data_IF_868254806078
#
_entry.id   IF_868254806078
#
_cell.length_a   1.000
_cell.length_b   1.000
_cell.length_c   1.000
_cell.angle_alpha   90.00
_cell.angle_beta   90.00
_cell.angle_gamma   90.00
#
_symmetry.space_group_name_H-M   'P 1'
#
loop_
_entity.id
_entity.type
_entity.pdbx_description
1 polymer ?
#
# COMPACT_ATOMS: atom_id res chain seq x y z
N UNK A 1 -13.67 26.71 6.53
CA UNK A 1 -12.63 25.88 5.87
C UNK A 1 -11.60 25.55 6.05
N UNK A 2 -11.61 24.43 7.45
CA UNK A 2 -10.30 24.09 8.24
C UNK A 2 -8.72 24.16 7.31
N UNK A 3 -9.05 23.19 6.59
CA UNK A 3 -7.72 23.40 5.74
C UNK A 3 -7.20 24.36 5.22
N UNK A 4 -8.06 25.33 4.61
CA UNK A 4 -7.62 26.69 4.43
C UNK A 4 -6.92 27.57 5.18
N UNK A 5 -7.36 27.49 6.46
CA UNK A 5 -6.79 28.03 7.92
C UNK A 5 -4.91 27.78 7.98
N UNK A 6 -5.06 26.53 7.52
CA UNK A 6 -3.41 25.56 7.58
C UNK A 6 -2.61 26.54 7.05
N UNK A 7 -3.09 27.08 5.21
CA UNK A 7 -2.16 27.91 4.02
C UNK A 7 -1.07 29.22 4.37
N UNK A 8 -0.46 29.44 3.74
CA UNK A 8 -0.36 29.07 2.75
C UNK A 8 0.89 27.40 3.13
N UNK A 9 0.88 26.63 2.61
CA UNK A 9 1.96 25.38 2.59
C UNK A 9 3.48 25.70 2.04
N UNK A 10 4.38 25.28 2.34
CA UNK A 10 5.81 25.30 1.82
C UNK A 10 7.14 24.71 2.45
N UNK A 11 8.06 24.89 2.56
CA UNK A 11 9.40 24.44 2.99
C UNK A 11 9.27 24.40 4.38
N UNK A 12 8.39 25.48 5.16
CA UNK A 12 8.14 25.56 6.83
C UNK A 12 7.00 25.03 7.41
N UNK A 13 6.10 24.75 6.37
CA UNK A 13 4.96 24.25 6.09
C UNK A 13 4.15 23.43 5.82
N UNK A 14 4.72 22.17 5.73
CA UNK A 14 4.08 21.21 4.93
C UNK A 14 2.74 20.68 4.54
N UNK A 15 1.77 20.21 3.44
CA UNK A 15 0.96 19.98 3.04
C UNK A 15 0.28 18.85 4.32
N UNK A 16 -0.38 19.15 4.76
CA UNK A 16 -0.89 17.87 6.01
C UNK A 16 -1.11 16.87 5.02
N UNK A 17 -0.44 15.57 5.58
CA UNK A 17 -1.03 14.10 5.52
C UNK A 17 -2.14 13.82 6.44
N UNK A 18 -3.36 13.13 6.10
CA UNK A 18 -4.33 12.31 6.95
C UNK A 18 -4.23 10.93 6.92
N UNK A 19 -4.59 10.32 7.65
CA UNK A 19 -4.73 9.47 7.82
C UNK A 19 -6.39 8.67 7.85
N UNK A 20 -6.66 7.76 6.59
CA UNK A 20 -8.14 6.88 6.29
C UNK A 20 -7.53 5.54 6.26
N UNK A 21 -8.41 5.15 7.97
CA UNK A 21 -8.15 3.55 7.87
C UNK A 21 -9.40 3.02 7.46
N UNK A 22 -9.34 1.58 7.42
CA UNK A 22 -10.28 0.29 6.64
C UNK A 22 -11.62 0.89 5.98
N UNK A 23 -10.75 1.34 4.50
CA UNK A 23 -11.89 2.16 4.15
C UNK A 23 -11.67 0.48 2.57
N UNK A 24 -12.73 0.71 2.05
CA UNK A 24 -12.80 -0.60 0.74
C UNK A 24 -12.60 0.02 -0.67
N UNK A 25 -12.02 -0.71 -1.39
CA UNK A 25 -11.25 -0.20 -2.60
C UNK A 25 -13.02 -0.47 -3.75
N UNK A 26 -12.87 0.62 -4.08
CA UNK A 26 -14.46 -0.24 -5.02
C UNK A 26 -14.20 -0.25 -6.55
N UNK A 27 -13.50 0.75 -6.88
CA UNK A 27 -13.37 0.55 -8.05
C UNK A 27 -12.29 1.71 -8.65
N UNK A 28 -11.50 0.49 -9.70
CA UNK A 28 -10.04 1.40 -10.09
C UNK A 28 -9.88 1.76 -11.77
N UNK A 29 -10.26 2.82 -11.72
CA UNK A 29 -10.40 3.56 -13.12
C UNK A 29 -8.91 4.31 -13.72
N UNK A 30 -8.37 3.55 -14.81
CA UNK A 30 -7.45 4.44 -15.63
C UNK A 30 -7.72 5.96 -15.73
N UNK A 31 -6.82 6.82 -15.47
CA UNK A 31 -7.23 8.24 -16.08
C UNK A 31 -5.32 8.38 -16.86
N UNK A 32 -5.59 9.47 -17.50
CA UNK A 32 -3.98 10.36 -17.94
C UNK A 32 -3.66 9.39 -18.92
N UNK A 33 -4.51 8.62 -19.67
CA UNK A 33 -3.51 7.44 -20.64
C UNK A 33 -2.99 6.60 -19.91
N UNK A 34 -3.51 6.04 -18.68
CA UNK A 34 -3.53 4.85 -18.00
C UNK A 34 -1.82 5.41 -16.90
N UNK A 35 -1.47 6.26 -16.91
CA UNK A 35 -0.59 6.78 -16.38
C UNK A 35 -0.89 6.83 -14.84
N UNK A 36 -2.10 6.95 -14.63
CA UNK A 36 -2.71 7.32 -12.95
C UNK A 36 -3.79 6.79 -12.94
N UNK A 37 -4.09 6.90 -11.49
CA UNK A 37 -5.69 6.06 -11.26
C UNK A 37 -6.46 6.54 -10.58
N UNK A 38 -7.77 6.34 -11.04
CA UNK A 38 -8.60 7.15 -10.02
C UNK A 38 -9.17 6.00 -9.12
N UNK A 39 -9.29 6.21 -7.87
CA UNK A 39 -9.85 5.12 -6.63
C UNK A 39 -11.24 5.74 -6.10
N UNK A 40 -12.05 4.63 -6.37
CA UNK A 40 -13.33 4.97 -5.21
C UNK A 40 -13.27 4.19 -4.39
N UNK A 41 -12.98 4.64 -3.28
CA UNK A 41 -13.65 4.08 -2.05
C UNK A 41 -14.93 4.21 -1.00
N UNK A 42 -14.75 3.22 -0.44
CA UNK A 42 -16.03 3.63 0.44
C UNK A 42 -15.75 3.28 1.82
N UNK A 43 -16.29 4.26 2.82
CA UNK A 43 -16.77 4.17 4.87
C UNK A 43 -17.73 3.90 5.13
N UNK A 44 -18.21 2.92 5.41
CA UNK A 44 -20.24 3.47 6.17
C UNK A 44 -20.50 3.37 4.81
N UNK A 45 -21.32 4.01 4.94
CA UNK A 45 -22.51 4.88 3.77
C UNK A 45 -22.40 5.67 2.79
N UNK A 46 -20.72 5.89 2.89
CA UNK A 46 -19.91 7.47 2.36
C UNK A 46 -18.96 6.53 1.41
N UNK A 47 -19.09 7.20 0.21
CA UNK A 47 -18.19 7.09 -0.95
C UNK A 47 -17.49 8.50 -1.33
N UNK A 48 -16.35 8.30 -1.33
CA UNK A 48 -15.15 9.02 -1.84
C UNK A 48 -14.14 9.01 -2.93
N UNK A 49 -14.10 9.73 -3.65
CA UNK A 49 -13.01 9.68 -4.75
C UNK A 49 -11.58 10.03 -4.69
N UNK A 50 -10.45 9.59 -4.99
CA UNK A 50 -9.24 9.87 -4.92
C UNK A 50 -8.52 9.72 -6.14
N UNK A 51 -7.00 10.39 -6.37
CA UNK A 51 -6.18 10.56 -7.91
C UNK A 51 -5.17 9.62 -6.85
N UNK A 52 -4.69 8.78 -7.30
CA UNK A 52 -2.67 8.67 -7.27
C UNK A 52 -2.07 8.62 -8.42
N UNK A 53 -1.25 9.31 -8.60
CA UNK A 53 -0.44 9.71 -9.66
C UNK A 53 0.81 8.72 -9.65
N UNK A 54 1.26 8.86 -11.11
CA UNK A 54 2.51 8.09 -11.12
C UNK A 54 2.79 6.58 -11.34
N UNK A 55 1.21 6.20 -10.79
CA UNK A 55 1.14 4.36 -10.73
C UNK A 55 0.12 4.11 -12.30
N UNK A 56 0.64 2.88 -12.99
CA UNK A 56 -0.61 2.65 -13.89
C UNK A 56 -0.90 1.40 -13.43
N UNK A 57 -2.55 0.72 -13.91
CA UNK A 57 -3.18 -0.69 -13.40
C UNK A 57 -1.76 -1.79 -13.51
N UNK A 58 -0.69 -2.16 -14.14
CA UNK A 58 0.06 -3.16 -14.02
C UNK A 58 0.81 -3.27 -12.76
N UNK A 59 1.15 -1.65 -12.53
CA UNK A 59 1.88 -1.64 -11.11
C UNK A 59 0.91 -1.97 -10.18
N UNK A 60 -0.32 -1.47 -9.92
CA UNK A 60 -0.83 -0.89 -8.88
C UNK A 60 -1.34 -2.89 -8.49
N UNK A 61 -0.66 -2.48 -7.15
CA UNK A 61 -0.80 -4.29 -6.50
C UNK A 61 -1.83 -4.60 -5.60
N UNK A 62 -2.96 -3.34 -5.48
CA UNK A 62 -4.66 -3.84 -5.06
C UNK A 62 -5.16 -3.98 -6.11
N UNK A 63 -6.47 -4.92 -5.62
CA UNK A 63 -7.95 -4.96 -6.13
C UNK A 63 -9.23 -4.26 -5.57
N UNK A 64 -10.17 -4.67 -6.10
CA UNK A 64 -11.44 -3.88 -5.89
C UNK A 64 -11.83 -4.62 -4.74
N UNK A 65 -12.63 -4.67 -3.71
CA UNK A 65 -12.89 -5.42 -2.48
C UNK A 65 -11.87 -5.61 -1.34
N UNK A 66 -10.45 -4.67 -2.10
CA UNK A 66 -9.60 -5.02 -0.74
C UNK A 66 -9.80 -4.18 0.31
N UNK A 67 -10.03 -3.91 1.58
CA UNK A 67 -9.84 -2.88 2.68
C UNK A 67 -8.24 -2.83 3.27
N UNK A 68 -8.53 -1.09 2.91
CA UNK A 68 -7.29 -0.42 2.96
C UNK A 68 -6.95 0.88 4.15
N UNK A 69 -5.77 0.83 4.43
CA UNK A 69 -5.21 1.85 4.67
C UNK A 69 -4.51 3.04 4.24
N UNK A 70 -5.15 4.43 4.03
CA UNK A 70 -5.13 5.42 3.25
C UNK A 70 -4.28 6.32 3.69
N UNK A 71 -2.96 6.89 3.55
CA UNK A 71 -2.37 8.33 3.92
C UNK A 71 -2.42 9.57 2.56
N UNK A 72 -3.87 10.46 2.80
CA UNK A 72 -4.10 11.16 1.22
C UNK A 72 -4.12 12.41 2.27
N UNK A 73 -3.38 13.48 1.18
CA UNK A 73 -3.80 14.79 0.91
C UNK A 73 -4.60 15.52 0.33
N UNK A 74 -4.98 16.39 1.45
CA UNK A 74 -6.56 17.51 0.91
C UNK A 74 -6.37 18.43 -0.21
N UNK A 75 -6.37 18.70 -1.25
CA UNK A 75 -6.19 19.86 -1.73
C UNK A 75 -7.21 20.69 -2.75
N UNK A 76 -7.19 22.26 -2.57
CA UNK A 76 -8.43 22.59 -3.80
C UNK A 76 -8.16 22.93 -4.75
N UNK A 77 -8.49 22.41 -5.78
CA UNK A 77 -8.32 22.87 -7.35
C UNK A 77 -9.53 23.57 -7.48
N UNK A 78 -8.77 24.82 -8.44
CA UNK A 78 -10.14 25.54 -9.32
C UNK A 78 -10.37 25.30 -10.45
N UNK A 79 -11.32 24.84 -10.83
CA UNK A 79 -11.61 24.20 -12.41
C UNK A 79 -12.88 24.46 -12.80
N UNK A 80 -13.01 24.79 -13.96
CA UNK A 80 -14.56 24.90 -14.52
C UNK A 80 -15.12 26.63 -13.62
N UNK A 81 -14.54 27.28 -12.92
CA UNK A 81 -15.07 27.87 -12.26
C UNK A 81 -15.99 27.80 -10.82
N UNK A 82 -15.10 26.77 -10.31
CA UNK A 82 -15.66 26.35 -9.08
C UNK A 82 -14.53 25.47 -8.22
N UNK A 83 -14.24 25.96 -6.91
CA UNK A 83 -13.28 24.98 -5.93
C UNK A 83 -13.55 23.46 -5.75
N UNK A 84 -12.81 22.64 -6.45
CA UNK A 84 -13.02 21.01 -5.94
C UNK A 84 -12.29 20.68 -4.92
N UNK A 85 -12.63 19.89 -4.57
CA UNK A 85 -11.80 19.10 -3.44
C UNK A 85 -11.40 18.46 -3.98
N UNK A 86 -10.03 17.79 -4.14
CA UNK A 86 -9.22 16.82 -4.88
C UNK A 86 -8.01 16.16 -3.53
N UNK A 87 -8.57 14.73 -3.33
CA UNK A 87 -8.02 14.12 -2.73
C UNK A 87 -6.43 12.90 -3.22
N UNK A 88 -5.38 13.27 -2.74
CA UNK A 88 -4.61 12.72 -3.66
C UNK A 88 -4.09 11.73 -2.76
N UNK A 89 -4.22 10.19 -2.61
CA UNK A 89 -3.02 9.64 -1.89
C UNK A 89 -1.70 9.48 -2.39
N UNK A 90 -1.00 9.03 -1.14
CA UNK A 90 0.19 9.45 -0.76
C UNK A 90 0.89 7.80 -0.73
N UNK A 91 0.26 7.01 -0.20
CA UNK A 91 -0.14 5.64 0.24
C UNK A 91 -0.93 5.40 0.79
N UNK A 92 -0.71 3.59 0.30
CA UNK A 92 -1.82 2.52 0.96
C UNK A 92 -1.07 1.61 1.13
N UNK A 93 -2.05 1.01 1.93
CA UNK A 93 -1.43 -0.44 2.54
C UNK A 93 -3.11 -1.63 2.83
N UNK A 94 -2.61 -2.91 3.27
CA UNK A 94 -3.56 -3.33 3.66
C UNK A 94 -3.73 -2.91 4.92
N UNK A 95 -5.47 -2.82 5.27
CA UNK A 95 -5.71 -2.78 6.52
C UNK A 95 -5.43 -3.79 7.54
N UNK A 96 -5.42 -3.37 8.80
CA UNK A 96 -4.83 -4.26 10.30
C UNK A 96 -3.72 -5.00 10.47
N UNK A 97 -3.06 -4.49 9.35
CA UNK A 97 -1.36 -4.81 10.11
C UNK A 97 -0.83 -4.82 10.95
N UNK A 98 -0.30 -5.13 11.19
CA UNK A 98 0.92 -5.39 12.85
C UNK A 98 1.48 -4.22 12.16
N UNK A 99 1.91 -3.26 12.69
CA UNK A 99 2.85 -2.41 12.47
C UNK A 99 4.41 -2.87 13.34
N UNK A 100 4.31 -2.85 14.85
CA UNK A 100 5.47 -3.19 15.59
C UNK A 100 6.36 -4.84 14.91
N UNK A 101 5.17 -6.10 14.76
CA UNK A 101 5.22 -7.05 13.95
C UNK A 101 6.42 -6.85 12.30
N UNK A 102 5.56 -6.03 11.48
CA UNK A 102 6.18 -5.25 10.67
C UNK A 102 7.56 -5.05 10.60
N UNK A 103 8.07 -4.00 11.43
CA UNK A 103 9.03 -3.14 11.61
C UNK A 103 10.53 -4.38 12.16
N UNK A 104 9.62 -4.71 13.44
CA UNK A 104 10.79 -5.63 13.60
C UNK A 104 11.28 -6.80 12.60
N UNK A 105 10.24 -7.22 11.72
CA UNK A 105 10.85 -8.51 10.35
C UNK A 105 11.99 -7.67 9.64
N UNK A 106 11.39 -5.92 9.13
CA UNK A 106 12.05 -5.38 8.30
C UNK A 106 13.85 -5.49 8.87
N UNK A 107 13.79 -4.87 9.80
CA UNK A 107 15.39 -5.01 10.92
C UNK A 107 15.51 -6.12 10.91
N UNK A 108 15.21 -7.22 11.38
CA UNK A 108 15.32 -8.34 11.55
C UNK A 108 16.08 -8.61 9.81
N UNK A 109 15.56 -8.70 9.13
CA UNK A 109 15.75 -8.60 7.44
C UNK A 109 16.99 -7.99 6.57
N UNK A 110 16.99 -6.85 7.38
CA UNK A 110 18.14 -5.64 7.13
C UNK A 110 19.33 -6.74 7.82
N UNK A 111 19.44 -6.82 9.16
CA UNK A 111 20.39 -7.47 9.77
C UNK A 111 20.90 -8.89 8.73
N UNK A 112 20.10 -9.57 8.67
CA UNK A 112 20.46 -11.17 7.66
C UNK A 112 20.53 -10.64 6.03
N UNK A 113 20.70 -9.61 5.40
CA UNK A 113 21.07 -9.41 4.28
C UNK A 113 22.61 -8.34 4.03
N UNK A 114 22.76 -7.86 5.80
CA UNK A 114 23.84 -7.39 6.20
C UNK A 114 24.92 -8.37 6.44
N UNK A 115 24.74 -9.23 6.79
CA UNK A 115 25.42 -10.64 7.15
C UNK A 115 25.55 -10.28 8.85
N UNK A 116 24.45 -9.91 9.53
CA UNK A 116 24.94 -9.43 10.67
C UNK A 116 23.69 -10.79 11.74
N UNK A 117 23.87 -10.82 13.27
CA UNK A 117 23.13 -11.28 13.93
C UNK A 117 21.66 -10.89 13.59
N UNK A 118 20.68 -11.80 13.46
CA UNK A 118 19.25 -11.57 13.37
C UNK A 118 18.63 -12.80 14.13
N UNK A 119 17.27 -13.06 14.11
CA UNK A 119 16.75 -13.37 14.61
C UNK A 119 15.90 -14.34 13.54
N UNK A 120 16.38 -15.26 13.44
CA UNK A 120 16.03 -16.78 12.81
C UNK A 120 14.26 -16.68 12.20
N UNK A 121 13.52 -16.71 13.24
CA UNK A 121 12.11 -17.14 13.28
C UNK A 121 11.33 -15.82 12.63
N UNK A 122 12.20 -14.75 12.76
CA UNK A 122 11.50 -13.67 12.01
C UNK A 122 11.49 -13.76 10.68
N UNK A 123 12.84 -14.22 10.03
CA UNK A 123 13.35 -14.10 8.48
C UNK A 123 13.33 -15.20 8.04
N UNK A 124 13.62 -16.63 8.01
CA UNK A 124 13.49 -17.43 7.25
C UNK A 124 12.31 -18.51 7.60
N UNK A 125 12.04 -18.64 6.13
CA UNK A 125 10.94 -19.41 6.83
C UNK A 125 10.82 -20.62 6.32
N UNK A 126 9.89 -21.57 6.92
CA UNK A 126 9.46 -22.59 6.30
C UNK A 126 9.38 -23.58 5.50
N UNK A 127 9.34 -24.82 4.90
CA UNK A 127 8.69 -25.05 3.78
C UNK A 127 7.13 -25.17 3.40
N UNK A 128 6.70 -24.99 5.06
CA UNK A 128 5.41 -24.49 5.20
C UNK A 128 4.67 -23.47 4.53
N UNK A 129 5.54 -22.63 5.03
CA UNK A 129 5.31 -21.01 4.80
C UNK A 129 5.88 -20.90 3.55
N UNK A 130 7.13 -21.23 3.22
CA UNK A 130 6.87 -20.97 1.45
C UNK A 130 6.00 -21.47 0.42
N UNK A 131 5.66 -22.77 0.76
CA UNK A 131 4.36 -23.20 -0.06
C UNK A 131 2.96 -22.34 0.40
N UNK A 132 3.09 -21.37 1.06
CA UNK A 132 2.01 -20.46 1.41
C UNK A 132 1.92 -19.77 0.72
N UNK A 133 3.21 -18.94 0.37
CA UNK A 133 3.42 -17.88 -0.12
C UNK A 133 3.40 -18.79 -2.00
N UNK A 134 3.62 -19.50 -2.12
CA UNK A 134 3.81 -20.62 -3.91
C UNK A 134 2.46 -20.08 -4.27
N UNK A 135 1.43 -20.76 -3.34
CA UNK A 135 0.15 -20.76 -3.21
C UNK A 135 -0.73 -19.50 -3.76
N UNK A 136 0.03 -18.65 -3.31
CA UNK A 136 -0.53 -16.89 -3.23
C UNK A 136 -0.11 -16.59 -5.15
N UNK A 137 1.03 -17.08 -5.64
CA UNK A 137 1.60 -16.66 -6.67
C UNK A 137 0.33 -16.94 -8.05
N UNK A 138 -0.25 -18.20 -7.84
CA UNK A 138 -1.61 -18.80 -8.36
C UNK A 138 -0.95 -19.21 -9.82
N UNK A 139 -1.66 -19.87 -10.91
CA UNK A 139 -1.25 -20.42 -12.24
C UNK A 139 -1.26 -19.02 -13.02
N UNK A 140 -1.70 -17.95 -12.84
CA UNK A 140 -1.56 -16.59 -13.77
C UNK A 140 -0.05 -15.59 -13.33
N UNK A 141 0.27 -15.70 -12.44
CA UNK A 141 1.31 -15.17 -11.52
C UNK A 141 0.72 -13.78 -10.90
N UNK A 142 0.90 -13.56 -9.86
CA UNK A 142 0.40 -12.82 -8.66
C UNK A 142 1.49 -11.09 -9.00
N UNK A 143 1.10 -10.25 -8.89
CA UNK A 143 2.22 -8.54 -8.39
C UNK A 143 2.84 -9.58 -7.05
N UNK A 144 4.38 -9.28 -6.82
CA UNK A 144 4.83 -9.38 -5.91
C UNK A 144 4.74 -8.65 -4.74
N UNK A 145 4.58 -7.50 -5.45
CA UNK A 145 3.95 -6.34 -3.98
C UNK A 145 2.44 -6.87 -3.29
N UNK A 146 1.54 -7.54 -4.31
CA UNK A 146 0.64 -7.58 -3.90
C UNK A 146 0.86 -8.82 -2.87
N UNK A 147 1.74 -9.67 -3.40
CA UNK A 147 1.97 -10.91 -1.88
C UNK A 147 2.35 -11.09 -0.84
N UNK A 148 3.64 -9.85 -0.92
CA UNK A 148 4.20 -9.21 0.20
C UNK A 148 2.96 -8.62 1.44
N UNK A 149 1.69 -7.76 0.82
CA UNK A 149 0.84 -6.76 1.36
C UNK A 149 -0.06 -8.56 1.74
N UNK A 150 -0.64 -9.18 1.20
CA UNK A 150 -1.38 -10.41 1.46
C UNK A 150 -0.46 -11.18 2.86
N UNK A 151 0.90 -11.43 2.52
CA UNK A 151 1.57 -12.53 3.78
C UNK A 151 2.06 -11.25 4.86
N UNK A 152 1.46 -10.15 5.13
CA UNK A 152 1.99 -9.20 6.24
C UNK A 152 1.78 -9.70 7.32
N UNK A 153 0.46 -10.63 7.60
CA UNK A 153 -0.46 -11.52 8.36
C UNK A 153 0.63 -12.73 8.65
N UNK A 154 0.64 -14.01 7.58
CA UNK A 154 1.25 -15.38 7.19
C UNK A 154 1.42 -15.61 6.37
N UNK A 155 2.99 -15.61 5.91
CA UNK A 155 3.89 -15.88 7.40
C UNK A 155 4.80 -14.91 7.42
N UNK A 156 4.56 -13.70 7.26
CA UNK A 156 5.09 -12.16 7.43
C UNK A 156 5.68 -11.74 6.02
N UNK A 157 6.41 -10.31 6.22
CA UNK A 157 7.19 -9.59 5.69
C UNK A 157 8.62 -10.54 5.44
N UNK A 158 9.32 -10.20 6.24
CA UNK A 158 10.45 -10.73 5.67
C UNK A 158 10.36 -12.42 4.95
N UNK A 159 9.76 -13.56 5.85
CA UNK A 159 9.72 -14.83 5.13
C UNK A 159 9.50 -14.75 3.97
N UNK A 160 8.16 -13.45 3.46
CA UNK A 160 7.75 -13.60 2.22
C UNK A 160 8.36 -12.73 1.12
N UNK A 161 10.01 -12.38 1.73
CA UNK A 161 10.89 -11.72 0.78
C UNK A 161 11.61 -12.95 0.38
N UNK A 162 11.56 -13.60 1.38
CA UNK A 162 12.86 -14.66 1.14
C UNK A 162 11.97 -15.57 0.40
N UNK A 163 11.14 -16.12 0.95
CA UNK A 163 9.92 -17.28 -0.14
C UNK A 163 10.22 -16.93 -1.89
N UNK A 164 9.75 -15.31 -1.73
CA UNK A 164 9.63 -15.01 -3.66
C UNK A 164 11.07 -15.17 -3.97
N UNK A 165 12.47 -14.36 -3.45
CA UNK A 165 13.67 -14.61 -3.55
C UNK A 165 13.95 -15.95 -4.46
N UNK A 166 13.83 -17.43 -2.79
CA UNK A 166 14.01 -18.73 -3.22
C UNK A 166 13.02 -19.03 -5.04
N UNK A 167 11.92 -18.83 -4.66
CA UNK A 167 11.36 -19.37 -5.66
C UNK A 167 11.38 -18.44 -7.11
N UNK A 168 11.85 -17.59 -7.14
CA UNK A 168 12.00 -16.77 -8.24
C UNK A 168 13.58 -17.41 -9.05
N UNK A 169 14.55 -18.06 -8.41
CA UNK A 169 15.59 -18.81 -8.85
C UNK A 169 14.98 -20.01 -8.83
N UNK A 170 13.91 -20.76 -9.14
CA UNK A 170 13.59 -22.10 -9.15
C UNK A 170 12.87 -21.98 -10.97
#
# INVERSE_FOLDING_TARGET
DAIKQLEPFGAGNPTPVFGVFGVTLIRITPIGGGKHLRLLFSKAENTFQTLLFGITPERFCFKEGDILDAAVTVETDFYGGEYNLSVRIKALRMSGTDDERLFREMDNLELFLSGKRFNINDVLPSRQETGTVYRMIGPFGTNAERIKYLSLKDPGYAKSEISLTVLSEL
#
